data_IF_910310293748
#
_entry.id   IF_910310293748
#
_cell.length_a   1.000
_cell.length_b   1.000
_cell.length_c   1.000
_cell.angle_alpha   90.00
_cell.angle_beta   90.00
_cell.angle_gamma   90.00
#
_symmetry.space_group_name_H-M   'P 1'
#
loop_
_entity.id
_entity.type
_entity.pdbx_description
1 polymer ?
#
# COMPACT_ATOMS: atom_id res chain seq x y z
N UNK A 1 -7.15 10.20 5.02
CA UNK A 1 -7.39 9.19 4.23
C UNK A 1 -6.08 7.80 4.88
N UNK A 2 -6.32 6.38 5.05
CA UNK A 2 -5.34 5.76 5.12
C UNK A 2 -5.41 4.43 3.70
N UNK A 3 -4.71 3.84 3.72
CA UNK A 3 -4.59 2.92 2.76
C UNK A 3 -4.59 1.07 2.89
N UNK A 4 -5.29 0.23 2.59
CA UNK A 4 -4.60 -1.03 2.98
C UNK A 4 -4.03 -1.64 1.62
N UNK A 5 -2.71 -2.36 1.28
CA UNK A 5 -2.58 -3.26 0.33
C UNK A 5 -2.32 -4.37 0.47
N UNK A 6 -3.39 -4.74 -0.23
CA UNK A 6 -3.24 -6.55 -0.78
C UNK A 6 -2.68 -7.28 -1.53
N UNK A 7 -1.12 -7.51 -1.12
CA UNK A 7 -0.51 -8.07 -2.60
C UNK A 7 -1.16 -9.71 -2.77
N UNK A 8 -1.82 -9.89 -3.65
CA UNK A 8 -2.41 -11.62 -4.25
C UNK A 8 -1.22 -11.73 -4.86
N UNK A 9 -1.40 -13.20 -3.64
CA UNK A 9 -0.29 -14.53 -4.38
C UNK A 9 -1.42 -15.79 -4.71
N UNK A 10 -0.85 -16.73 -5.67
CA UNK A 10 -1.77 -17.59 -5.53
C UNK A 10 -1.20 -19.03 -4.59
N UNK A 11 -0.89 -18.98 -3.63
CA UNK A 11 -0.79 -19.63 -2.41
C UNK A 11 -1.71 -19.77 -1.54
N UNK A 12 -1.90 -21.53 -0.74
CA UNK A 12 -2.95 -21.28 -0.11
C UNK A 12 -2.27 -20.72 1.10
N UNK A 13 -3.18 -19.46 2.08
CA UNK A 13 -2.66 -18.75 3.15
C UNK A 13 -3.48 -17.42 3.34
N UNK A 14 -3.26 -16.64 3.99
CA UNK A 14 -3.52 -15.48 4.37
C UNK A 14 -3.12 -14.52 3.07
N UNK A 15 -3.63 -13.67 2.35
CA UNK A 15 -3.00 -12.33 1.34
C UNK A 15 -1.79 -11.61 2.42
N UNK A 16 -0.41 -10.92 2.01
CA UNK A 16 0.10 -10.65 2.36
C UNK A 16 -0.88 -8.84 2.56
N UNK A 17 -0.95 -8.36 3.49
CA UNK A 17 -1.64 -7.32 3.53
C UNK A 17 -0.87 -6.11 4.72
N UNK A 18 -0.63 -5.18 4.17
CA UNK A 18 -0.25 -3.89 4.45
C UNK A 18 -0.73 -2.90 4.68
N UNK A 19 -0.54 -1.49 6.03
CA UNK A 19 -1.13 -0.65 6.04
C UNK A 19 -0.55 0.62 6.01
N UNK A 20 -0.87 1.46 5.18
CA UNK A 20 0.15 2.65 5.11
C UNK A 20 -1.02 3.94 5.66
N UNK A 21 -0.49 4.43 7.02
CA UNK A 21 -1.34 5.44 8.07
C UNK A 21 -0.51 6.28 8.03
N UNK A 22 -0.84 7.51 8.54
CA UNK A 22 -0.47 8.75 8.65
C UNK A 22 -0.63 9.35 9.98
N UNK A 23 0.93 9.31 10.72
CA UNK A 23 0.86 9.70 12.23
C UNK A 23 2.04 10.45 12.96
N UNK A 24 2.24 11.26 12.48
CA UNK A 24 1.89 12.36 11.49
C UNK A 24 2.69 12.24 9.87
N UNK A 25 3.40 11.64 10.29
CA UNK A 25 3.93 10.72 8.87
C UNK A 25 3.48 9.37 8.49
N UNK A 26 3.88 9.24 7.06
CA UNK A 26 3.25 8.08 6.80
C UNK A 26 4.38 6.76 7.74
N UNK A 27 3.25 5.71 7.70
CA UNK A 27 3.96 4.78 8.70
C UNK A 27 3.59 3.27 7.53
N UNK A 28 4.17 2.29 7.37
CA UNK A 28 3.95 1.08 7.11
C UNK A 28 3.47 0.00 8.43
N UNK A 29 2.32 -0.36 8.21
CA UNK A 29 2.07 -0.80 9.65
C UNK A 29 1.40 -2.70 9.01
N UNK A 30 1.83 -3.40 9.87
CA UNK A 30 1.17 -4.82 9.51
C UNK A 30 0.85 -5.70 10.73
N UNK A 31 -1.12 -5.56 10.79
CA UNK A 31 -1.94 -5.42 11.44
C UNK A 31 -1.77 -3.93 12.54
N UNK A 32 -1.20 -4.59 14.29
CA UNK A 32 -0.88 -3.22 15.13
C UNK A 32 0.61 -3.18 15.11
N UNK A 33 1.79 -3.50 14.34
CA UNK A 33 3.00 -3.42 14.24
C UNK A 33 3.45 -2.56 13.45
N UNK A 34 4.42 -1.63 13.86
CA UNK A 34 5.22 -0.70 12.80
C UNK A 34 6.09 -1.79 12.23
N UNK A 35 5.95 -1.36 11.03
CA UNK A 35 7.19 -2.07 10.17
C UNK A 35 8.23 -0.96 9.70
N UNK A 36 7.97 -0.26 9.32
CA UNK A 36 8.70 1.04 8.53
C UNK A 36 8.20 2.41 8.72
N UNK A 37 8.76 3.72 8.93
CA UNK A 37 8.42 5.31 8.90
C UNK A 37 9.57 5.56 7.38
N UNK A 38 8.87 5.65 6.36
CA UNK A 38 9.97 6.13 5.46
C UNK A 38 10.85 7.45 5.53
N UNK A 39 10.11 8.48 5.79
CA UNK A 39 10.44 9.71 6.62
C UNK A 39 9.73 10.15 7.73
N UNK A 40 10.55 10.43 8.54
CA UNK A 40 9.82 10.99 9.89
C UNK A 40 9.37 12.56 9.88
N UNK A 41 10.19 13.61 8.90
CA UNK A 41 9.87 14.88 9.08
C UNK A 41 9.06 14.73 8.22
N UNK A 42 8.84 13.96 7.47
CA UNK A 42 7.53 14.51 5.83
C UNK A 42 5.92 14.12 6.15
N UNK A 43 5.00 14.52 6.50
CA UNK A 43 3.35 14.27 6.88
C UNK A 43 3.56 13.37 5.52
N UNK A 44 3.69 13.62 4.33
CA UNK A 44 3.26 13.31 2.77
C UNK A 44 3.67 12.03 2.35
N UNK A 45 2.88 11.09 1.59
CA UNK A 45 3.90 10.16 1.06
C UNK A 45 4.60 10.32 -0.01
N UNK A 46 5.91 9.92 0.27
CA UNK A 46 7.26 10.10 -0.95
C UNK A 46 7.42 9.03 -2.30
N UNK A 47 7.47 9.54 -3.43
CA UNK A 47 7.88 8.21 -4.50
C UNK A 47 9.41 7.49 -3.49
N UNK A 48 9.20 6.51 -3.91
CA UNK A 48 9.82 5.43 -3.17
C UNK A 48 9.69 4.82 -2.13
N UNK A 49 8.81 5.35 -1.39
CA UNK A 49 8.23 4.53 -0.01
C UNK A 49 7.90 2.79 -0.06
N UNK A 50 7.02 3.16 -1.44
CA UNK A 50 6.43 1.26 -1.48
C UNK A 50 7.79 0.28 -1.61
N UNK A 51 8.78 0.99 -2.59
CA UNK A 51 10.14 0.10 -2.57
C UNK A 51 10.64 -0.24 -1.22
N UNK A 52 10.72 0.63 -0.09
CA UNK A 52 11.51 0.39 0.78
C UNK A 52 10.67 -0.68 1.83
N UNK A 53 9.20 -0.80 1.16
CA UNK A 53 8.01 -1.98 2.27
C UNK A 53 8.45 -3.29 1.02
N UNK A 54 8.78 -3.38 0.23
CA UNK A 54 8.92 -4.61 -0.72
C UNK A 54 10.08 -4.92 -0.50
N UNK A 55 11.09 -4.26 -0.07
CA UNK A 55 12.55 -4.48 0.30
C UNK A 55 12.83 -4.79 2.00
N UNK A 56 12.31 -4.34 2.57
CA UNK A 56 11.96 -4.71 4.31
C UNK A 56 11.22 -6.02 4.22
N UNK A 57 9.79 -6.27 3.79
CA UNK A 57 9.32 -7.94 4.25
C UNK A 57 9.91 -8.98 3.02
N UNK A 58 10.53 -8.35 2.13
CA UNK A 58 10.62 -9.64 0.40
C UNK A 58 9.38 -10.09 0.00
N UNK A 59 9.08 -9.33 0.00
CA UNK A 59 7.69 -9.46 -0.73
C UNK A 59 8.37 -9.92 -2.62
N UNK A 60 8.93 -9.39 -3.12
CA UNK A 60 9.03 -9.72 -4.29
C UNK A 60 9.74 -11.57 -4.53
N UNK A 61 10.34 -12.22 -3.05
CA UNK A 61 11.08 -13.62 -3.35
C UNK A 61 9.83 -14.53 -3.31
N UNK A 62 8.63 -14.09 -3.28
CA UNK A 62 7.85 -14.93 -3.66
C UNK A 62 7.21 -15.54 -5.25
N UNK A 63 7.53 -16.71 -5.71
CA UNK A 63 6.87 -17.11 -7.40
C UNK A 63 5.54 -17.09 -7.13
N UNK A 64 5.12 -17.12 -6.58
CA UNK A 64 3.48 -16.81 -6.57
C UNK A 64 2.66 -15.52 -6.93
N UNK A 65 3.89 -14.57 -6.03
CA UNK A 65 2.98 -13.43 -6.44
C UNK A 65 2.71 -13.10 -7.59
N UNK A 66 1.52 -12.83 -7.65
CA UNK A 66 0.77 -11.70 -8.80
C UNK A 66 1.01 -10.56 -9.17
N UNK A 67 1.04 -9.77 -9.77
CA UNK A 67 1.19 -8.34 -10.44
C UNK A 67 0.85 -7.48 -10.08
N UNK A 68 -0.33 -8.04 -9.28
CA UNK A 68 -1.33 -7.42 -9.09
C UNK A 68 -1.45 -6.98 -7.69
N UNK A 69 -1.70 -5.17 -7.19
CA UNK A 69 -2.09 -4.97 -5.58
C UNK A 69 -3.27 -4.08 -5.53
N UNK A 70 -3.98 -4.85 -4.47
CA UNK A 70 -5.41 -4.16 -4.46
C UNK A 70 -5.51 -3.07 -3.54
N UNK A 71 -5.39 -1.43 -3.66
CA UNK A 71 -5.48 -0.59 -2.53
C UNK A 71 -6.76 -0.28 -2.01
N UNK A 72 -7.38 -0.52 -0.69
CA UNK A 72 -8.27 -0.32 0.10
C UNK A 72 -8.56 0.76 0.27
N UNK A 73 -9.09 1.87 0.23
CA UNK A 73 -9.37 3.38 0.11
C UNK A 73 -10.35 3.20 1.94
N UNK A 74 -9.59 4.16 2.75
CA UNK A 74 -10.51 4.18 3.92
C UNK A 74 -10.55 5.99 4.17
N UNK A 75 -11.48 6.31 4.03
CA UNK A 75 -11.50 8.26 4.42
C UNK A 75 -10.88 8.43 5.81
N UNK A 76 -11.52 7.55 6.81
CA UNK A 76 -10.93 8.03 8.46
C UNK A 76 -8.92 7.52 8.37
N UNK A 77 -8.52 8.97 8.21
CA UNK A 77 -7.04 9.05 8.25
C UNK A 77 -6.42 10.36 7.71
N UNK A 78 -5.12 10.70 7.71
CA UNK A 78 -4.67 11.60 7.64
C UNK A 78 -3.92 12.14 5.88
N UNK A 79 -4.07 11.22 5.03
CA UNK A 79 -3.58 10.96 4.05
C UNK A 79 -4.68 11.76 3.30
N UNK A 80 -4.45 12.39 2.01
CA UNK A 80 -5.07 13.25 0.64
C UNK A 80 -4.76 12.06 -0.35
N UNK A 81 -5.41 12.79 -1.12
CA UNK A 81 -5.60 12.48 -2.98
C UNK A 81 -4.26 12.32 -3.52
N UNK A 82 -3.47 13.42 -3.29
CA UNK A 82 -2.14 13.96 -3.31
C UNK A 82 -1.00 12.22 -3.09
N UNK A 83 -1.49 11.77 -1.86
CA UNK A 83 -0.96 10.69 -1.20
C UNK A 83 -1.46 9.30 -2.06
N UNK A 84 -2.46 9.01 -2.55
CA UNK A 84 -3.25 8.08 -3.04
C UNK A 84 -2.16 8.03 -4.80
N UNK A 85 -2.36 9.27 -5.12
CA UNK A 85 -1.67 9.33 -6.59
C UNK A 85 -0.25 8.87 -6.54
N UNK A 86 0.52 9.45 -5.82
CA UNK A 86 1.56 9.00 -5.81
C UNK A 86 1.97 7.38 -5.28
N UNK A 87 1.30 7.01 -4.35
CA UNK A 87 1.19 5.70 -3.93
C UNK A 87 1.02 4.59 -5.55
N UNK A 88 0.19 4.78 -6.27
CA UNK A 88 -0.32 4.33 -7.43
C UNK A 88 1.21 4.56 -8.66
N UNK A 89 1.09 5.31 -8.61
CA UNK A 89 2.95 5.82 -9.46
C UNK A 89 4.02 4.83 -9.16
N UNK A 90 4.23 4.60 -7.26
CA UNK A 90 4.93 3.44 -7.14
C UNK A 90 4.85 2.38 -7.12
N UNK A 91 3.52 1.74 -7.03
CA UNK A 91 2.96 0.35 -7.59
C UNK A 91 3.60 0.00 -9.15
N UNK A 92 3.11 1.09 -9.60
CA UNK A 92 3.24 1.28 -11.83
C UNK A 92 4.77 1.08 -11.83
N UNK A 93 5.66 1.65 -11.10
CA UNK A 93 6.78 1.74 -11.32
C UNK A 93 7.58 0.92 -10.47
N UNK A 94 7.18 -0.36 -9.60
CA UNK A 94 7.50 -1.42 -9.48
C UNK A 94 7.16 -3.08 -10.15
N UNK A 95 6.29 -1.99 -11.31
CA UNK A 95 6.16 -3.23 -12.15
C UNK A 95 4.66 -3.83 -12.05
N UNK A 96 3.70 -3.22 -10.94
CA UNK A 96 2.41 -3.92 -10.54
C UNK A 96 1.87 -3.16 -11.12
N UNK A 97 -0.16 -4.03 -11.06
CA UNK A 97 -0.74 -3.14 -11.61
C UNK A 97 -1.85 -2.85 -9.99
N UNK A 98 -2.06 -1.56 -9.91
CA UNK A 98 -2.97 -1.33 -8.56
C UNK A 98 -4.56 -0.97 -9.22
N UNK A 99 -5.18 -1.72 -7.95
CA UNK A 99 -6.75 -2.31 -8.23
C UNK A 99 -7.19 -1.58 -6.88
N UNK A 100 -7.88 -0.48 -7.82
CA UNK A 100 -8.66 0.62 -6.52
C UNK A 100 -9.92 0.12 -6.11
N UNK A 101 -9.90 -0.27 -4.44
CA UNK A 101 -11.00 -0.42 -4.27
C UNK A 101 -11.36 0.72 -3.07
N UNK A 102 -12.71 1.07 -2.91
CA UNK A 102 -13.38 2.38 -2.76
C UNK A 102 -14.10 1.44 -1.42
N UNK A 103 -13.95 1.25 -0.35
CA UNK A 103 -14.54 0.46 0.68
C UNK A 103 -15.69 1.46 0.90
N UNK A 104 -15.86 2.82 0.91
CA UNK A 104 -17.07 3.36 1.75
C UNK A 104 -18.25 3.50 0.53
N UNK A 105 -17.67 3.43 -0.91
CA UNK A 105 -18.44 4.03 -2.25
C UNK A 105 -19.01 2.00 -2.40
N UNK A 106 -18.71 1.44 -1.84
CA UNK A 106 -18.71 0.40 -2.41
C UNK A 106 -18.72 -0.70 -3.86
N UNK A 107 -17.37 0.19 -4.93
CA UNK A 107 -17.16 0.24 -5.84
C UNK A 107 -15.90 0.17 -6.01
N UNK A 108 -15.29 -1.06 -7.36
CA UNK A 108 -14.44 -1.11 -7.67
C UNK A 108 -14.25 0.14 -8.85
N UNK A 109 -12.54 0.83 -9.09
CA UNK A 109 -12.35 1.66 -10.14
C UNK A 109 -11.00 0.22 -10.84
N UNK A 110 -11.73 0.04 -12.20
CA UNK A 110 -10.33 -0.49 -13.17
C UNK A 110 -9.76 0.89 -13.65
N UNK A 111 -9.09 1.32 -13.11
CA UNK A 111 -7.50 2.30 -14.16
C UNK A 111 -7.64 1.70 -15.54
#
# INVERSE_FOLDING_TARGET
MYFTLMFADWNEGPSRTYDLVFHPCPVWMKGNETILIPNKENPRYEKGSLKMLIEKEKIGDSRFLTNRITVVIHYNGNGEDGDLERLVEDIEKEGMEAILWNLEAGDFYEN
#
